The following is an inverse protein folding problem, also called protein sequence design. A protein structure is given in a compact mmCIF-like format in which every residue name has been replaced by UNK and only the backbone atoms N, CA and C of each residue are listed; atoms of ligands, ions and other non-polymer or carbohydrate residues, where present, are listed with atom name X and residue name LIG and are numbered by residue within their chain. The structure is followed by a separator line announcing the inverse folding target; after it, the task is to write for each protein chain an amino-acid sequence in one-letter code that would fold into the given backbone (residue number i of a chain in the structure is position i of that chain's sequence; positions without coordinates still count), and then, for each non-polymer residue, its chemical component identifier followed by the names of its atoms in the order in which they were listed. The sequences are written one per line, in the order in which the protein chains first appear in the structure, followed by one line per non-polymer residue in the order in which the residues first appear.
data_IF_518908640199
#
_entry.id   IF_518908640199
#
_cell.length_a   1.000
_cell.length_b   1.000
_cell.length_c   1.000
_cell.angle_alpha   90.00
_cell.angle_beta   90.00
_cell.angle_gamma   90.00
#
_symmetry.space_group_name_H-M   'P 1'
#
loop_
_entity.id
_entity.type
_entity.pdbx_description
1 polymer ?
#
# COMPACT_ATOMS: atom_id res chain seq x y z
N UNK A 1 18.75 -27.44 5.96
CA UNK A 1 18.64 -26.39 6.73
C UNK A 1 17.74 -25.14 6.63
N UNK A 2 17.33 -24.99 7.82
CA UNK A 2 15.80 -24.03 7.93
C UNK A 2 16.23 -22.62 8.45
N UNK A 3 16.38 -21.49 7.86
CA UNK A 3 16.62 -19.95 8.75
C UNK A 3 15.51 -19.13 8.82
N UNK A 4 14.84 -18.63 9.58
CA UNK A 4 14.11 -17.61 9.66
C UNK A 4 14.39 -15.65 9.22
N UNK A 5 14.24 -15.72 8.55
CA UNK A 5 14.79 -13.66 7.57
C UNK A 5 13.77 -13.18 7.72
N UNK A 6 13.78 -11.60 8.97
CA UNK A 6 13.13 -10.67 8.72
C UNK A 6 13.25 -10.18 8.01
N UNK A 7 12.53 -9.46 6.22
CA UNK A 7 12.36 -8.81 5.54
C UNK A 7 11.96 -7.95 6.44
N UNK A 8 12.29 -6.57 5.55
CA UNK A 8 11.53 -4.96 6.36
C UNK A 8 11.50 -3.93 5.04
N UNK A 9 10.61 -3.57 4.64
CA UNK A 9 10.76 -2.93 3.09
C UNK A 9 9.83 -1.52 3.82
N UNK A 10 10.86 -0.37 3.40
CA UNK A 10 10.29 0.88 3.30
C UNK A 10 9.88 1.64 2.45
N UNK A 11 8.10 1.67 2.16
CA UNK A 11 7.60 2.42 1.13
C UNK A 11 7.13 3.39 1.68
N UNK A 12 7.55 4.49 0.57
CA UNK A 12 7.61 5.86 0.36
C UNK A 12 5.50 5.82 -0.64
N UNK A 13 4.64 6.12 0.02
CA UNK A 13 3.43 6.30 -0.35
C UNK A 13 3.27 8.38 -0.67
N UNK A 14 2.67 8.81 -2.11
CA UNK A 14 2.45 9.82 -1.88
C UNK A 14 1.12 9.45 -2.82
N UNK A 15 -0.37 10.69 -2.19
CA UNK A 15 -1.36 10.70 -3.12
C UNK A 15 -1.92 12.27 -2.64
N UNK A 16 -2.83 12.58 -3.63
CA UNK A 16 -3.60 13.36 -3.50
C UNK A 16 -4.77 13.45 -2.65
N UNK A 17 -4.24 14.18 -1.15
CA UNK A 17 -5.36 13.80 -0.11
C UNK A 17 -6.62 14.50 -0.64
N UNK A 18 -7.14 15.20 -1.67
CA UNK A 18 -8.38 16.11 -2.06
C UNK A 18 -9.04 14.51 -2.84
N UNK A 19 -8.87 14.15 -3.17
CA UNK A 19 -9.49 12.45 -3.95
C UNK A 19 -9.66 11.79 -2.95
N UNK A 20 -9.21 11.84 -1.57
CA UNK A 20 -9.84 10.82 -0.90
C UNK A 20 -10.45 11.69 0.13
N UNK A 21 -11.74 12.11 -0.53
CA UNK A 21 -12.99 12.16 0.21
C UNK A 21 -13.63 11.61 1.24
N UNK A 22 -13.99 11.99 2.22
CA UNK A 22 -15.49 11.34 3.12
C UNK A 22 -16.53 10.93 2.25
N UNK A 23 -16.57 11.06 1.28
CA UNK A 23 -17.66 10.62 0.69
C UNK A 23 -17.31 9.38 -0.66
N UNK A 24 -15.74 9.21 -0.82
CA UNK A 24 -15.64 8.64 -1.70
C UNK A 24 -15.21 7.39 -0.54
N UNK A 25 -14.37 7.57 0.58
CA UNK A 25 -14.41 6.26 1.26
C UNK A 25 -15.06 6.24 1.79
N UNK A 26 -16.61 6.54 1.86
CA UNK A 26 -17.58 6.09 2.46
C UNK A 26 -17.95 5.07 1.31
N UNK A 27 -18.06 5.33 0.00
CA UNK A 27 -18.42 4.63 -0.70
C UNK A 27 -17.39 3.26 -0.95
N UNK A 28 -15.83 3.24 -1.48
CA UNK A 28 -15.13 2.26 -1.03
C UNK A 28 -14.95 1.64 0.11
N UNK A 29 -15.94 1.37 1.22
CA UNK A 29 -15.90 1.19 2.13
C UNK A 29 -17.42 -0.40 2.25
N UNK A 30 -17.99 -0.15 0.85
CA UNK A 30 -18.95 -0.94 0.61
C UNK A 30 -18.69 -1.48 -0.12
N UNK A 31 -17.55 -1.57 -0.52
CA UNK A 31 -17.28 -2.47 -1.73
C UNK A 31 -15.84 -3.47 -1.20
N UNK A 32 -14.86 -3.31 -0.72
CA UNK A 32 -13.74 -3.13 -0.33
C UNK A 32 -13.73 -3.81 1.08
N UNK A 33 -13.11 -2.83 1.70
CA UNK A 33 -12.44 -2.65 3.31
C UNK A 33 -12.61 -2.04 4.00
N UNK A 34 -12.93 -1.80 5.66
CA UNK A 34 -13.49 -0.90 5.98
C UNK A 34 -12.32 0.08 6.37
N UNK A 35 -12.01 0.48 5.92
CA UNK A 35 -10.98 1.53 6.12
C UNK A 35 -11.54 2.92 6.41
N UNK A 36 -11.37 3.85 7.70
CA UNK A 36 -11.83 4.91 8.20
C UNK A 36 -11.06 6.29 7.76
N UNK A 37 -9.67 5.58 7.96
CA UNK A 37 -9.14 7.04 7.71
C UNK A 37 -7.67 6.71 6.13
N UNK A 38 -7.41 8.08 5.79
CA UNK A 38 -6.85 8.01 4.61
C UNK A 38 -5.20 7.26 5.47
N UNK A 39 -4.92 7.36 5.75
CA UNK A 39 -3.89 6.63 6.81
C UNK A 39 -3.98 4.73 6.20
N UNK A 40 -5.10 4.79 6.64
CA UNK A 40 -5.08 2.77 6.09
C UNK A 40 -5.27 3.12 4.83
N UNK A 41 -5.39 3.72 4.09
CA UNK A 41 -5.52 3.90 2.65
C UNK A 41 -3.77 3.49 2.03
N UNK A 42 -3.30 4.30 3.07
CA UNK A 42 -1.72 4.47 2.57
C UNK A 42 -1.04 3.16 2.97
N UNK A 43 -1.50 2.67 4.00
CA UNK A 43 -0.67 1.46 4.19
C UNK A 43 -1.40 0.38 3.70
N UNK A 44 -1.90 0.53 3.00
CA UNK A 44 -2.46 -0.54 1.87
C UNK A 44 -2.21 -0.45 0.85
N UNK A 45 -2.16 0.95 0.48
CA UNK A 45 -1.33 1.37 -0.77
C UNK A 45 0.67 0.64 -0.76
N UNK A 46 0.94 1.30 0.44
CA UNK A 46 2.24 0.66 0.39
C UNK A 46 2.19 -0.72 0.75
N UNK A 47 1.60 -1.50 1.36
CA UNK A 47 1.19 -3.23 1.05
C UNK A 47 1.27 -3.74 -0.42
N UNK A 48 0.45 -2.97 -1.03
CA UNK A 48 0.57 -3.66 -2.52
C UNK A 48 1.87 -2.99 -2.86
N UNK A 49 2.50 -1.86 -2.78
CA UNK A 49 3.70 -2.00 -4.02
C UNK A 49 5.08 -3.07 -3.29
N UNK A 50 4.81 -3.29 -2.31
CA UNK A 50 5.93 -4.28 -1.07
C UNK A 50 5.54 -5.33 -1.96
N UNK A 51 4.32 -6.07 -2.44
CA UNK A 51 3.93 -7.51 -2.73
C UNK A 51 3.59 -7.36 -4.53
N UNK A 52 4.98 -6.15 -5.06
CA UNK A 52 4.38 -6.14 -6.09
C UNK A 52 2.98 -5.90 -6.85
N UNK A 53 1.89 -5.22 -6.46
CA UNK A 53 0.13 -5.96 -6.45
C UNK A 53 -0.14 -4.45 -6.89
N UNK A 54 1.09 -3.46 -7.24
CA UNK A 54 0.92 -1.97 -7.26
C UNK A 54 0.42 -1.83 -8.84
N UNK A 55 -0.54 -1.42 -9.53
CA UNK A 55 -0.70 -0.99 -11.29
C UNK A 55 -0.55 0.16 -11.88
N UNK A 56 0.72 0.97 -12.24
CA UNK A 56 0.29 2.09 -12.50
C UNK A 56 -1.48 2.89 -13.50
N UNK A 57 -1.46 1.51 -14.38
CA UNK A 57 -2.41 1.46 -15.36
C UNK A 57 -4.01 1.47 -14.70
N UNK A 58 -4.30 0.22 -13.69
CA UNK A 58 -5.02 -0.09 -13.19
C UNK A 58 -4.68 -0.78 -11.67
N UNK A 59 -5.41 -0.17 -10.58
CA UNK A 59 -5.45 -0.90 -9.49
C UNK A 59 -6.80 -1.03 -8.60
N UNK A 60 -6.96 -1.89 -8.79
CA UNK A 60 -8.37 -2.52 -8.15
C UNK A 60 -8.83 -1.81 -6.77
N UNK A 61 -9.86 -0.74 -6.80
CA UNK A 61 -10.30 0.14 -5.88
C UNK A 61 -10.15 1.64 -6.12
N UNK A 62 -8.86 1.74 -6.92
CA UNK A 62 -8.34 2.85 -7.20
C UNK A 62 -8.01 3.40 -8.81
N UNK A 63 -8.21 2.51 -9.23
CA UNK A 63 -8.53 2.45 -10.67
C UNK A 63 -7.05 3.11 -11.02
N UNK A 64 -6.80 4.16 -11.85
CA UNK A 64 -5.71 4.74 -12.55
C UNK A 64 -4.65 5.08 -11.76
N UNK A 65 -3.91 4.67 -11.29
CA UNK A 65 -3.13 5.87 -10.25
C UNK A 65 -3.12 6.91 -10.10
N UNK A 66 -2.69 7.45 -11.14
CA UNK A 66 -2.59 9.11 -11.87
C UNK A 66 -3.67 9.63 -11.51
N UNK A 67 -4.99 9.44 -11.59
CA UNK A 67 -6.57 9.72 -11.03
C UNK A 67 -6.79 10.43 -9.86
N UNK A 68 -5.96 9.54 -9.06
CA UNK A 68 -5.88 9.59 -7.14
C UNK A 68 -4.65 10.20 -7.00
N UNK A 69 -3.76 10.59 -8.06
CA UNK A 69 -2.24 11.26 -7.63
C UNK A 69 -1.44 9.98 -6.24
N UNK A 70 -1.74 8.78 -6.97
CA UNK A 70 -0.94 7.84 -6.08
C UNK A 70 0.44 7.55 -7.07
N UNK A 71 1.30 7.57 -5.71
CA UNK A 71 3.08 7.13 -5.92
C UNK A 71 3.60 6.47 -5.18
N UNK A 72 3.97 5.34 -5.29
CA UNK A 72 4.42 4.72 -3.98
C UNK A 72 5.98 3.95 -4.40
N UNK A 73 7.02 3.77 -3.93
CA UNK A 73 8.18 2.85 -4.28
C UNK A 73 9.26 2.73 -3.22
N UNK A 74 9.39 1.98 -2.95
CA UNK A 74 10.57 1.16 -1.78
C UNK A 74 11.46 1.66 -1.94
N UNK A 75 11.95 2.88 -0.89
CA UNK A 75 12.82 3.37 -0.59
C UNK A 75 14.16 3.22 0.25
N UNK A 76 13.92 1.83 0.74
CA UNK A 76 15.12 0.84 1.95
C UNK A 76 14.16 -0.72 1.89
N UNK A 77 15.18 -1.30 1.92
CA UNK A 77 14.83 -3.01 2.06
C UNK A 77 16.13 -3.45 3.21
N UNK A 78 15.25 -4.06 4.13
CA UNK A 78 16.50 -4.83 5.17
C UNK A 78 16.58 -6.11 5.05
N UNK A 79 17.47 -6.97 5.40
CA UNK A 79 17.25 -8.37 6.02
C UNK A 79 17.68 -8.53 7.01
N UNK A 80 17.39 -9.40 8.01
CA UNK A 80 17.96 -10.41 9.47
C UNK A 80 17.71 -11.56 9.62
N UNK A 81 18.79 -12.17 9.67
CA UNK A 81 18.69 -13.83 10.57
C UNK A 81 18.17 -13.76 11.39
N UNK A 82 16.93 -14.30 11.84
CA UNK A 82 16.66 -13.62 13.17
C UNK A 82 16.95 -15.68 14.04
N UNK A 83 16.86 -16.75 13.02
CA UNK A 83 16.90 -18.05 13.54
C UNK A 83 17.82 -18.93 12.40
N UNK A 84 18.10 -20.11 12.85
CA UNK A 84 18.38 -21.27 12.50
C UNK A 84 18.32 -22.58 12.64
N UNK A 85 18.18 -23.66 11.63
CA UNK A 85 18.67 -24.73 12.69
C UNK A 85 19.79 -25.34 12.08
#
# INVERSE_FOLDING_TARGET
MKRQVAVTQVVEVELDENKFTEEWMTEWRQTFYPFRSIDRHIEHIAQLEARGGLSKDFTEGYGPLADMGIKAKVIDQTEEILASE
#
